data_IF_582050899259
#
_entry.id   IF_582050899259
#
_cell.length_a   1.000
_cell.length_b   1.000
_cell.length_c   1.000
_cell.angle_alpha   90.00
_cell.angle_beta   90.00
_cell.angle_gamma   90.00
#
_symmetry.space_group_name_H-M   'P 1'
#
loop_
_entity.id
_entity.type
_entity.pdbx_description
1 polymer ?
#
# COMPACT_ATOMS: atom_id res chain seq x y z
N UNK A 1 14.30 3.61 -4.90
CA UNK A 1 12.96 4.93 -4.70
C UNK A 1 12.68 4.77 -2.93
N UNK A 2 13.41 5.66 -2.28
CA UNK A 2 12.86 5.77 -0.92
C UNK A 2 11.51 6.22 -0.07
N UNK A 3 11.67 6.39 1.11
CA UNK A 3 10.53 6.27 1.29
C UNK A 3 9.51 7.70 0.82
N UNK A 4 10.18 8.69 1.02
CA UNK A 4 9.32 9.95 0.56
C UNK A 4 8.75 10.22 -1.45
N UNK A 5 9.85 9.14 -1.85
CA UNK A 5 9.55 9.13 -3.17
C UNK A 5 8.31 8.31 -3.41
N UNK A 6 7.99 7.27 -2.36
CA UNK A 6 6.91 6.43 -2.66
C UNK A 6 6.10 6.71 -2.34
N UNK A 7 5.92 7.87 -1.32
CA UNK A 7 4.64 8.56 -0.69
C UNK A 7 4.29 9.64 -1.62
N UNK A 8 5.13 10.24 -2.38
CA UNK A 8 4.80 11.28 -3.22
C UNK A 8 4.25 10.69 -4.11
N UNK A 9 4.91 9.46 -4.91
CA UNK A 9 4.17 8.97 -6.55
C UNK A 9 3.06 8.26 -6.01
N UNK A 10 2.27 7.70 -5.04
CA UNK A 10 1.41 7.51 -4.63
C UNK A 10 0.08 8.74 -4.19
N UNK A 11 0.89 9.46 -3.55
CA UNK A 11 -0.27 10.56 -3.44
C UNK A 11 -0.62 11.59 -4.82
N UNK A 12 0.41 11.62 -5.93
CA UNK A 12 0.36 12.23 -7.41
C UNK A 12 -1.11 11.18 -7.94
N UNK A 13 -0.74 10.21 -7.66
CA UNK A 13 -1.75 9.23 -8.03
C UNK A 13 -3.64 8.53 -7.41
N UNK A 14 -3.61 9.46 -5.80
CA UNK A 14 -4.50 9.05 -5.02
C UNK A 14 -5.80 9.64 -5.85
N UNK A 15 -6.59 10.38 -6.79
CA UNK A 15 -7.69 9.92 -7.13
C UNK A 15 -7.75 8.77 -7.93
N UNK A 16 -6.84 8.00 -8.95
CA UNK A 16 -7.15 7.13 -9.74
C UNK A 16 -7.19 5.47 -8.30
N UNK A 17 -6.55 6.16 -7.38
CA UNK A 17 -6.47 4.79 -6.75
C UNK A 17 -7.75 4.64 -5.55
N UNK A 18 -8.12 5.82 -5.68
CA UNK A 18 -9.83 6.19 -5.03
C UNK A 18 -10.84 5.35 -5.70
N UNK A 19 -10.72 5.60 -6.48
CA UNK A 19 -12.06 5.54 -7.88
C UNK A 19 -11.25 4.07 -8.25
N UNK A 20 -10.37 3.56 -7.69
CA UNK A 20 -10.67 2.19 -8.29
C UNK A 20 -10.70 0.92 -6.77
N UNK A 21 -11.06 2.02 -5.88
CA UNK A 21 -11.70 1.14 -4.53
C UNK A 21 -10.97 1.61 -2.81
N UNK A 22 -9.61 2.11 -3.34
CA UNK A 22 -8.70 2.24 -1.86
C UNK A 22 -9.42 3.18 -1.62
N UNK A 23 -9.58 3.61 0.11
CA UNK A 23 -10.05 4.63 0.89
C UNK A 23 -8.61 5.20 1.75
N UNK A 24 -7.93 4.37 1.69
CA UNK A 24 -6.65 4.75 2.45
C UNK A 24 -5.61 3.96 2.06
N UNK A 25 -4.19 4.33 2.36
CA UNK A 25 -3.25 3.72 1.17
C UNK A 25 -1.62 4.08 2.75
N UNK A 26 -1.05 3.10 2.97
CA UNK A 26 -0.37 3.50 4.49
C UNK A 26 1.23 2.50 3.65
N UNK A 27 2.38 3.07 3.63
CA UNK A 27 3.42 2.44 3.47
C UNK A 27 3.85 1.72 4.79
N UNK A 28 4.12 0.26 4.66
CA UNK A 28 4.76 -0.55 5.80
C UNK A 28 5.88 -1.20 5.70
N UNK A 29 6.26 -1.62 6.28
CA UNK A 29 7.76 -2.49 6.73
C UNK A 29 8.92 -1.82 6.58
N UNK A 30 10.35 -2.96 5.58
CA UNK A 30 11.50 -1.88 5.77
C UNK A 30 11.62 -0.38 5.53
N UNK A 31 10.51 -0.28 4.17
CA UNK A 31 10.47 1.37 3.79
C UNK A 31 9.72 2.42 4.33
N UNK A 32 9.03 1.76 5.34
CA UNK A 32 8.64 2.59 6.46
C UNK A 32 9.82 3.45 7.52
N UNK A 33 10.46 2.26 7.91
CA UNK A 33 11.09 3.26 8.51
C UNK A 33 12.39 3.43 7.89
N UNK A 34 12.76 3.65 6.72
CA UNK A 34 13.80 4.10 6.00
C UNK A 34 15.02 2.83 5.95
N UNK A 35 14.69 1.79 6.25
CA UNK A 35 15.54 0.95 6.31
C UNK A 35 15.89 -0.31 4.98
N UNK A 36 14.99 0.48 4.14
CA UNK A 36 14.86 -0.96 2.99
C UNK A 36 15.52 -0.54 1.64
N UNK A 37 16.59 -1.66 1.19
CA UNK A 37 17.15 -1.47 0.06
C UNK A 37 16.35 -0.93 -1.32
N UNK A 38 17.22 -0.23 -2.07
CA UNK A 38 16.40 -0.15 -3.14
C UNK A 38 16.00 -1.34 -4.30
N UNK A 39 16.18 -2.18 -3.78
CA UNK A 39 15.35 -3.27 -4.11
C UNK A 39 14.40 -4.22 -3.62
N UNK A 40 14.33 -3.52 -2.46
CA UNK A 40 13.17 -4.29 -1.58
C UNK A 40 11.96 -4.02 -1.83
N UNK A 41 11.10 -5.24 -1.74
CA UNK A 41 9.39 -4.94 -2.38
C UNK A 41 9.08 -3.54 -1.42
N UNK A 42 8.01 -3.26 -1.81
CA UNK A 42 7.24 -2.24 -1.23
C UNK A 42 5.51 -2.42 -0.40
N UNK A 43 6.06 -3.05 0.63
CA UNK A 43 4.41 -2.82 1.68
C UNK A 43 3.70 -2.30 1.72
N UNK A 44 2.28 -2.79 1.32
CA UNK A 44 1.07 -1.62 1.50
C UNK A 44 0.30 -2.14 2.12
N UNK A 45 -0.09 -1.43 2.92
CA UNK A 45 -1.70 -1.78 3.26
C UNK A 45 -2.47 -0.65 2.92
N UNK A 46 -3.93 -1.33 2.43
CA UNK A 46 -5.13 -0.24 1.91
C UNK A 46 -6.42 -0.81 2.78
N UNK A 47 -7.03 0.17 3.23
CA UNK A 47 -8.66 0.24 3.89
C UNK A 47 -9.52 0.33 2.19
N UNK A 48 -9.97 -0.68 1.96
CA UNK A 48 -10.85 -0.60 0.56
C UNK A 48 -12.14 -0.17 1.12
N UNK A 49 -13.27 0.16 -0.21
CA UNK A 49 -14.51 0.40 0.03
C UNK A 49 -15.11 -1.21 -0.37
N UNK A 50 -15.34 -1.36 1.58
CA UNK A 50 -16.09 -2.77 1.19
C UNK A 50 -17.16 -2.89 0.31
N UNK A 51 -18.08 -1.47 0.28
CA UNK A 51 -19.30 -1.77 -0.31
C UNK A 51 -18.77 -2.12 -1.80
N UNK A 52 -17.94 -1.65 -2.68
CA UNK A 52 -17.64 -2.45 -3.74
C UNK A 52 -17.08 -3.50 -4.13
N UNK A 53 -17.41 -4.78 -2.83
CA UNK A 53 -17.15 -6.02 -3.11
C UNK A 53 -16.00 -6.41 -4.45
N UNK A 54 -14.90 -5.63 -3.67
CA UNK A 54 -13.82 -6.11 -4.25
C UNK A 54 -13.29 -7.19 -4.62
N UNK A 55 -12.95 -8.17 -5.41
CA UNK A 55 -12.46 -9.21 -5.91
C UNK A 55 -11.15 -10.07 -5.68
N UNK A 56 -10.48 -10.79 -4.85
CA UNK A 56 -9.07 -11.09 -5.16
C UNK A 56 -8.48 -11.08 -6.37
N UNK A 57 -9.35 -11.09 -7.72
CA UNK A 57 -8.50 -10.69 -9.12
C UNK A 57 -8.36 -8.98 -9.30
N UNK A 58 -9.62 -8.00 -8.62
CA UNK A 58 -8.97 -6.69 -8.26
C UNK A 58 -8.17 -6.09 -7.60
N UNK A 59 -8.23 -6.90 -6.44
CA UNK A 59 -6.78 -7.02 -5.33
C UNK A 59 -5.71 -6.75 -6.18
N UNK A 60 -5.22 -8.35 -6.87
CA UNK A 60 -4.09 -8.29 -7.57
C UNK A 60 -3.99 -7.86 -9.39
N UNK A 61 -4.89 -6.55 -9.60
CA UNK A 61 -4.68 -6.25 -10.51
C UNK A 61 -4.45 -4.71 -9.75
N UNK A 62 -4.59 -4.25 -8.90
CA UNK A 62 -4.26 -3.29 -8.16
C UNK A 62 -3.03 -3.04 -7.76
N UNK A 63 -2.15 -4.39 -6.85
CA UNK A 63 -1.37 -4.86 -6.84
C UNK A 63 0.06 -4.29 -7.98
N UNK A 64 -0.59 -5.14 -9.13
CA UNK A 64 0.16 -5.13 -10.39
C UNK A 64 0.76 -3.23 -10.88
N UNK A 65 -0.76 -2.67 -10.92
CA UNK A 65 -0.50 -1.42 -11.04
C UNK A 65 0.57 -0.59 -10.68
N UNK A 66 0.05 -0.72 -8.89
CA UNK A 66 1.03 -0.17 -7.88
C UNK A 66 2.37 -0.41 -8.32
N UNK A 67 2.92 -1.97 -8.81
CA UNK A 67 3.99 -2.16 -8.83
C UNK A 67 4.55 -1.41 -10.66
N UNK A 68 3.71 -1.61 -10.92
CA UNK A 68 4.03 -0.66 -12.70
C UNK A 68 4.40 0.75 -12.15
N UNK A 69 3.79 1.53 -11.57
CA UNK A 69 3.38 2.76 -10.72
C UNK A 69 4.89 3.11 -9.96
N UNK A 70 5.01 2.13 -9.36
CA UNK A 70 6.43 2.38 -8.25
C UNK A 70 7.95 1.71 -8.95
N UNK A 71 7.73 0.64 -9.98
CA UNK A 71 8.86 -0.06 -10.33
C UNK A 71 9.41 -0.75 -9.76
N UNK A 72 9.05 -1.19 -9.01
CA UNK A 72 9.49 -2.26 -7.54
C UNK A 72 8.16 -3.18 -6.98
N UNK A 73 8.16 -4.52 -7.15
CA UNK A 73 7.55 -5.09 -6.37
C UNK A 73 6.63 -4.88 -5.39
N UNK A 74 5.01 -4.56 -5.82
CA UNK A 74 4.48 -4.50 -4.14
C UNK A 74 3.66 -5.61 -3.73
N UNK A 75 3.52 -5.31 -2.48
CA UNK A 75 3.21 -6.55 -1.56
C UNK A 75 1.75 -5.43 -1.29
N UNK A 76 0.49 -5.84 -1.36
CA UNK A 76 -0.33 -5.02 -0.74
C UNK A 76 -1.64 -6.17 0.06
N UNK A 77 -1.40 -5.62 1.23
CA UNK A 77 -2.32 -6.26 2.33
C UNK A 77 -3.41 -5.10 2.40
N UNK A 78 -5.15 -5.88 2.52
CA UNK A 78 -5.90 -5.29 2.74
C UNK A 78 -6.41 -5.77 4.16
N UNK A 79 -6.39 -4.05 4.96
CA UNK A 79 -6.17 -3.55 6.30
C UNK A 79 -7.08 -4.82 7.08
N UNK A 80 -8.24 -5.16 6.81
CA UNK A 80 -9.22 -5.83 7.57
C UNK A 80 -8.72 -7.37 7.65
N UNK A 81 -7.56 -7.42 6.70
CA UNK A 81 -7.07 -9.09 6.85
C UNK A 81 -6.11 -9.74 7.71
N UNK A 82 -5.62 -8.16 8.26
CA UNK A 82 -4.41 -8.43 9.30
C UNK A 82 -4.37 -9.11 10.33
N UNK A 83 -3.94 -9.97 10.96
CA UNK A 83 -3.58 -10.42 12.22
C UNK A 83 -3.30 -9.17 13.38
N UNK A 84 -3.84 -9.46 13.80
CA UNK A 84 -3.81 -8.11 15.45
C UNK A 84 -2.40 -8.02 15.72
N UNK A 85 -1.53 -8.11 16.16
CA UNK A 85 -0.03 -8.75 15.73
C UNK A 85 0.38 -7.34 14.39
N UNK A 86 0.20 -7.75 13.52
CA UNK A 86 0.10 -6.98 12.29
C UNK A 86 -0.10 -5.74 12.49
N UNK A 87 -1.77 -5.67 12.52
CA UNK A 87 -2.33 -4.40 12.66
C UNK A 87 -2.06 -3.61 13.90
N UNK A 88 -1.28 -4.21 14.98
CA UNK A 88 -0.81 -3.27 16.07
C UNK A 88 0.98 -2.17 15.43
N UNK A 89 1.37 -3.12 14.94
CA UNK A 89 2.46 -2.56 14.32
C UNK A 89 2.52 -1.58 13.72
N UNK A 90 1.61 -1.87 12.54
CA UNK A 90 1.29 -0.78 11.63
C UNK A 90 0.45 0.34 12.15
N UNK A 91 0.07 0.27 12.82
CA UNK A 91 -0.55 1.32 13.92
C UNK A 91 0.48 2.13 14.31
N UNK A 92 1.93 1.96 14.73
CA UNK A 92 2.72 2.51 15.46
C UNK A 92 3.47 2.72 14.18
N UNK A 93 3.89 2.25 13.49
CA UNK A 93 5.01 2.32 11.95
C UNK A 93 4.86 2.67 10.63
N UNK A 94 3.25 2.55 10.64
CA UNK A 94 3.31 2.18 8.93
C UNK A 94 3.18 3.95 8.66
N UNK A 95 3.42 4.44 7.75
CA UNK A 95 3.18 5.85 7.11
C UNK A 95 1.91 5.84 6.03
N UNK A 96 1.40 7.19 6.18
CA UNK A 96 0.12 7.19 5.50
C UNK A 96 0.57 7.97 4.21
N UNK A 97 0.20 7.44 2.91
CA UNK A 97 0.16 7.72 1.48
C UNK A 97 -1.03 9.01 1.67
N UNK A 98 -1.98 8.58 2.05
CA UNK A 98 -3.22 9.40 2.13
C UNK A 98 -4.34 8.72 2.38
#
# INVERSE_FOLDING_TARGET
>A
MDRDNVIAKLREHEPELMAAGIVHLRLHGSRARGAASATSDVDLIAEFDLARQLSLLDKVGLENRLSDLLGVPVDLSPEHTLKQAVADRAAREAVSAF
#
